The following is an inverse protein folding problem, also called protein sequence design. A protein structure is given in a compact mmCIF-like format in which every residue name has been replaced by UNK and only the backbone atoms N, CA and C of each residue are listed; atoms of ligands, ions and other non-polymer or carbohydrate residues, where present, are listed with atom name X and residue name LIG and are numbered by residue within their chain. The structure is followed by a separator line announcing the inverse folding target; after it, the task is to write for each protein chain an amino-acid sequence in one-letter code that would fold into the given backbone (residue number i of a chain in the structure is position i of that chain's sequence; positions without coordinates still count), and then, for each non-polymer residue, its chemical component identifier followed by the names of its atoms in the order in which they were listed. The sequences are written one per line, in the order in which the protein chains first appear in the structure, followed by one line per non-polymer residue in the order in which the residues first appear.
data_IF_445372809784
#
_entry.id   IF_445372809784
#
_cell.length_a   1.000
_cell.length_b   1.000
_cell.length_c   1.000
_cell.angle_alpha   90.00
_cell.angle_beta   90.00
_cell.angle_gamma   90.00
#
_symmetry.space_group_name_H-M   'P 1'
#
loop_
_entity.id
_entity.type
_entity.pdbx_description
1 polymer ?
#
# COMPACT_ATOMS: atom_id res chain seq x y z
N UNK A 1 -21.10 38.70 32.62
CA UNK A 1 -19.87 38.14 31.94
C UNK A 1 -19.59 37.18 32.24
N UNK A 2 -20.48 36.44 30.86
CA UNK A 2 -19.84 34.42 31.01
C UNK A 2 -19.03 34.25 30.06
N UNK A 3 -17.99 33.87 30.29
CA UNK A 3 -17.23 33.22 29.41
C UNK A 3 -17.78 31.81 29.02
N UNK A 4 -17.34 32.31 27.59
CA UNK A 4 -18.20 31.22 26.45
C UNK A 4 -16.97 30.27 26.73
N UNK A 5 -16.91 29.29 27.17
CA UNK A 5 -15.81 28.29 27.77
C UNK A 5 -16.31 27.60 25.80
N UNK A 6 -15.75 27.65 25.08
CA UNK A 6 -15.76 27.10 23.74
C UNK A 6 -14.68 25.66 24.22
N UNK A 7 -15.83 25.14 24.86
CA UNK A 7 -15.31 23.45 23.90
C UNK A 7 -14.77 23.04 22.94
N UNK A 8 -13.57 23.00 23.03
CA UNK A 8 -12.65 22.90 21.81
C UNK A 8 -12.76 21.17 22.15
N UNK A 9 -13.72 20.24 21.72
CA UNK A 9 -13.52 18.57 21.51
C UNK A 9 -12.47 17.94 21.41
N UNK A 10 -11.49 17.37 22.18
CA UNK A 10 -10.54 16.80 22.09
C UNK A 10 -9.74 16.68 20.39
N UNK A 11 -8.78 17.28 20.03
CA UNK A 11 -8.38 16.83 18.84
C UNK A 11 -8.08 15.20 18.93
N UNK A 12 -8.74 14.54 17.83
CA UNK A 12 -8.43 13.31 17.64
C UNK A 12 -7.12 12.66 18.04
N UNK A 13 -6.52 12.01 19.23
CA UNK A 13 -5.62 11.62 19.49
C UNK A 13 -4.66 10.80 18.02
N UNK A 14 -3.48 11.43 18.05
CA UNK A 14 -2.73 11.24 16.60
C UNK A 14 -2.03 10.19 16.26
N UNK A 15 -1.60 9.75 17.68
CA UNK A 15 -1.43 8.26 17.87
C UNK A 15 -2.50 7.06 18.21
N UNK A 16 -3.60 7.37 17.74
CA UNK A 16 -4.78 6.19 17.55
C UNK A 16 -4.62 6.55 16.30
N UNK A 17 -4.72 7.44 15.35
CA UNK A 17 -4.90 7.68 13.63
C UNK A 17 -3.44 6.61 13.27
N UNK A 18 -2.48 6.82 13.79
CA UNK A 18 -1.25 6.00 13.34
C UNK A 18 -1.07 5.03 13.58
N UNK A 19 -1.40 4.57 14.81
CA UNK A 19 -1.96 2.91 15.68
C UNK A 19 -2.88 2.43 14.21
N UNK A 20 -4.26 2.85 14.26
CA UNK A 20 -5.33 2.17 13.13
C UNK A 20 -5.09 2.41 11.61
N UNK A 21 -4.57 3.35 11.26
CA UNK A 21 -3.54 3.01 9.88
C UNK A 21 -2.43 1.63 9.74
N UNK A 22 -1.65 1.96 10.62
CA UNK A 22 -0.26 0.83 10.61
C UNK A 22 -1.57 -0.56 10.49
N UNK A 23 -2.50 -0.76 11.36
CA UNK A 23 -2.95 -1.91 11.35
C UNK A 23 -3.64 -2.46 9.75
N UNK A 24 -4.74 -1.35 9.61
CA UNK A 24 -5.38 -1.37 8.44
C UNK A 24 -4.27 -1.33 7.52
N UNK A 25 -3.34 -0.99 7.27
CA UNK A 25 -2.47 -1.20 6.50
C UNK A 25 -2.04 -2.32 6.49
N UNK A 26 -1.31 -2.78 7.53
CA UNK A 26 -1.18 -4.19 7.78
C UNK A 26 -1.87 -5.12 6.70
N UNK A 27 -3.25 -5.25 7.35
CA UNK A 27 -3.94 -6.09 6.98
C UNK A 27 -4.61 -6.07 5.74
N UNK A 28 -4.26 -4.48 5.17
CA UNK A 28 -4.81 -4.54 3.68
C UNK A 28 -3.39 -4.96 2.78
N UNK A 29 -2.42 -4.84 3.37
CA UNK A 29 -1.38 -5.38 2.44
C UNK A 29 -0.94 -6.68 2.85
N UNK A 30 -1.59 -7.54 3.56
CA UNK A 30 -1.72 -9.03 3.37
C UNK A 30 -2.51 -9.20 2.37
N UNK A 31 -3.69 -8.73 2.30
CA UNK A 31 -4.79 -9.05 0.95
C UNK A 31 -4.23 -8.77 -0.08
N UNK A 32 -3.53 -7.65 -0.47
CA UNK A 32 -2.99 -7.76 -1.12
C UNK A 32 -2.10 -7.87 -1.93
N UNK A 33 -1.15 -8.61 -0.78
CA UNK A 33 0.01 -9.97 -1.22
C UNK A 33 -0.36 -11.01 -1.83
N UNK A 34 -1.95 -11.66 -0.99
CA UNK A 34 -2.29 -13.13 -1.44
C UNK A 34 -2.86 -12.70 -2.92
N UNK A 35 -3.50 -11.06 -2.88
CA UNK A 35 -4.16 -10.84 -4.59
C UNK A 35 -2.87 -11.03 -5.55
N UNK A 36 -2.04 -10.24 -4.99
CA UNK A 36 -0.54 -10.36 -6.14
C UNK A 36 -0.02 -11.88 -6.67
N UNK A 37 0.25 -12.81 -5.29
CA UNK A 37 0.58 -14.49 -4.91
C UNK A 37 -0.26 -14.98 -6.36
N UNK A 38 -1.92 -14.71 -6.09
CA UNK A 38 -3.08 -15.69 -6.68
C UNK A 38 -2.74 -14.99 -8.24
N UNK A 39 -2.53 -13.59 -8.80
CA UNK A 39 -2.66 -13.16 -9.98
C UNK A 39 -1.27 -13.66 -10.45
N UNK A 40 -0.39 -13.92 -9.97
CA UNK A 40 1.01 -14.04 -11.13
C UNK A 40 0.94 -15.52 -10.90
N UNK A 41 0.38 -16.36 -10.23
CA UNK A 41 -0.30 -17.98 -10.40
C UNK A 41 -1.36 -18.21 -11.58
N UNK A 42 -2.56 -17.34 -12.05
CA UNK A 42 -2.95 -17.23 -12.93
C UNK A 42 -2.77 -16.43 -14.06
N UNK A 43 -1.71 -15.82 -14.19
CA UNK A 43 -0.36 -15.59 -15.62
C UNK A 43 0.21 -16.25 -15.91
N UNK A 44 0.26 -17.34 -15.55
CA UNK A 44 1.52 -18.38 -15.28
C UNK A 44 2.81 -18.37 -14.81
N UNK A 45 2.72 -17.62 -13.84
CA UNK A 45 4.68 -16.94 -12.77
C UNK A 45 4.45 -18.23 -11.47
N UNK A 46 5.22 -17.67 -10.84
CA UNK A 46 5.78 -18.20 -9.96
C UNK A 46 5.14 -17.81 -8.68
N UNK A 47 4.55 -18.57 -7.90
CA UNK A 47 3.65 -18.23 -6.49
C UNK A 47 4.62 -16.59 -5.84
N UNK A 48 5.71 -17.08 -5.71
CA UNK A 48 6.57 -15.98 -4.88
C UNK A 48 7.01 -15.10 -5.73
N UNK A 49 7.14 -14.34 -6.79
CA UNK A 49 7.44 -13.67 -8.01
C UNK A 49 7.40 -12.10 -7.28
N UNK A 50 6.42 -11.62 -6.68
CA UNK A 50 5.67 -10.59 -6.48
C UNK A 50 6.81 -10.20 -5.09
N UNK A 51 7.25 -11.26 -4.10
CA UNK A 51 8.49 -10.89 -3.17
C UNK A 51 9.96 -10.00 -4.08
N UNK A 52 10.19 -10.50 -5.21
CA UNK A 52 11.20 -9.83 -6.11
C UNK A 52 10.50 -8.66 -6.48
N UNK A 53 9.40 -8.59 -7.05
CA UNK A 53 9.07 -7.00 -7.15
C UNK A 53 9.40 -6.12 -6.60
N UNK A 54 8.76 -6.23 -5.12
CA UNK A 54 9.00 -5.62 -3.93
C UNK A 54 10.26 -5.03 -3.62
N UNK A 55 11.06 -6.58 -3.63
CA UNK A 55 12.98 -6.23 -3.47
C UNK A 55 13.81 -5.73 -4.54
N UNK A 56 13.28 -5.53 -5.59
CA UNK A 56 13.51 -4.63 -6.73
C UNK A 56 14.01 -2.92 -6.29
N UNK A 57 12.93 -2.52 -5.59
CA UNK A 57 12.39 -0.83 -4.95
C UNK A 57 13.73 -0.99 -4.76
N UNK A 58 14.04 -1.49 -3.25
CA UNK A 58 15.64 -0.45 -2.39
C UNK A 58 17.19 -1.48 -3.26
N UNK A 59 16.78 -2.99 -4.02
CA UNK A 59 18.24 -3.19 -4.02
C UNK A 59 18.17 -2.82 -5.31
N UNK A 60 17.58 -1.95 -6.15
CA UNK A 60 17.64 -1.54 -7.72
C UNK A 60 18.30 -2.49 -8.67
N UNK A 61 17.65 -3.39 -8.60
CA UNK A 61 17.70 -4.76 -9.60
C UNK A 61 16.31 -4.76 -9.88
N UNK A 62 16.55 -5.85 -11.62
CA UNK A 62 15.12 -6.05 -12.23
C UNK A 62 14.66 -7.46 -11.55
N UNK A 63 13.18 -7.40 -11.11
CA UNK A 63 12.93 -8.64 -10.23
C UNK A 63 13.38 -9.88 -11.13
N UNK A 64 13.71 -10.20 -12.22
CA UNK A 64 14.01 -11.62 -12.80
C UNK A 64 15.58 -11.83 -12.10
N UNK A 65 15.95 -10.92 -12.21
CA UNK A 65 17.96 -11.05 -11.64
C UNK A 65 17.53 -11.00 -10.05
N UNK A 66 17.29 -11.30 -9.45
CA UNK A 66 16.66 -11.48 -7.85
C UNK A 66 16.97 -12.61 -7.79
N UNK A 67 17.70 -13.27 -6.97
CA UNK A 67 17.92 -14.49 -6.18
C UNK A 67 16.53 -14.48 -5.10
N UNK A 68 15.61 -16.14 -4.78
CA UNK A 68 14.39 -16.24 -4.11
C UNK A 68 15.01 -15.76 -2.73
N UNK A 69 16.15 -16.04 -2.28
CA UNK A 69 16.96 -16.29 -0.88
C UNK A 69 16.41 -14.79 -0.24
N UNK A 70 16.71 -13.47 -1.53
CA UNK A 70 17.11 -12.20 -1.04
C UNK A 70 15.69 -11.64 -1.53
N UNK A 71 14.98 -11.84 -1.91
CA UNK A 71 14.07 -11.37 -2.18
C UNK A 71 12.79 -11.74 -1.63
N UNK A 72 12.41 -12.93 -1.00
CA UNK A 72 12.02 -13.19 0.36
C UNK A 72 11.69 -11.97 1.65
N UNK A 73 12.98 -12.06 2.51
CA UNK A 73 13.39 -11.16 3.54
C UNK A 73 13.13 -9.89 2.61
N UNK A 74 14.12 -9.36 2.02
CA UNK A 74 13.82 -7.73 1.21
C UNK A 74 12.61 -7.44 0.61
N UNK A 75 11.80 -8.00 0.35
CA UNK A 75 10.34 -8.04 -0.33
C UNK A 75 9.52 -7.87 0.53
N UNK A 76 9.71 -8.60 1.41
CA UNK A 76 8.80 -8.85 2.73
C UNK A 76 8.29 -7.50 3.34
N UNK A 77 9.72 -7.07 3.38
CA UNK A 77 9.96 -6.28 4.95
C UNK A 77 9.28 -4.57 4.12
N UNK A 78 9.80 -4.49 2.69
CA UNK A 78 9.89 -3.55 1.96
C UNK A 78 7.88 -3.41 1.56
N UNK A 79 7.39 -4.38 1.39
CA UNK A 79 5.98 -4.65 1.47
C UNK A 79 5.27 -4.12 2.75
N UNK A 80 5.89 -4.21 3.52
CA UNK A 80 5.09 -4.26 4.98
C UNK A 80 5.37 -3.10 4.99
N UNK A 81 6.39 -2.24 4.76
CA UNK A 81 7.29 -1.10 5.81
C UNK A 81 6.08 0.00 4.51
N UNK A 82 5.60 -0.67 3.27
CA UNK A 82 4.93 0.67 2.40
C UNK A 82 3.55 0.29 2.75
N UNK A 83 3.09 -0.88 3.21
CA UNK A 83 1.72 -1.16 3.62
C UNK A 83 1.37 -0.29 4.73
N UNK A 84 1.97 -0.34 5.77
CA UNK A 84 1.88 0.68 7.21
C UNK A 84 2.39 1.83 6.61
N UNK A 85 3.00 2.79 6.18
CA UNK A 85 3.07 3.76 5.87
C UNK A 85 1.67 4.16 4.93
N UNK A 86 1.19 3.88 4.00
CA UNK A 86 -0.25 3.78 3.10
C UNK A 86 -1.35 3.87 3.88
N UNK A 87 -1.59 3.00 4.71
CA UNK A 87 -2.50 2.24 5.64
C UNK A 87 -2.85 3.77 6.50
N UNK A 88 -1.25 4.63 7.06
CA UNK A 88 -1.15 5.64 8.16
C UNK A 88 -1.54 6.80 7.05
N UNK A 89 -1.21 7.04 5.68
CA UNK A 89 -1.78 8.10 4.97
C UNK A 89 -3.36 7.95 4.67
N UNK A 90 -3.28 6.73 4.48
CA UNK A 90 -5.37 6.59 4.11
C UNK A 90 -6.15 6.95 5.52
N UNK A 91 -5.50 6.78 6.64
CA UNK A 91 -6.14 7.12 7.96
C UNK A 91 -6.21 8.42 8.22
N UNK A 92 -4.92 8.92 8.11
CA UNK A 92 -4.55 10.69 7.93
C UNK A 92 -5.84 11.51 7.22
N UNK A 93 -5.99 10.61 5.80
CA UNK A 93 -6.80 11.49 5.05
C UNK A 93 -7.84 11.16 5.18
N UNK A 94 -8.31 9.87 5.80
CA UNK A 94 -10.48 9.66 5.94
C UNK A 94 -10.35 10.76 7.80
N UNK A 95 -8.84 11.26 8.32
CA UNK A 95 -9.25 12.40 9.52
C UNK A 95 -9.65 13.92 8.82
N UNK A 96 -8.88 14.14 7.90
CA UNK A 96 -8.96 15.58 7.31
C UNK A 96 -9.94 15.22 6.79
N UNK A 97 -10.58 14.55 6.12
CA UNK A 97 -12.09 14.38 4.89
C UNK A 97 -13.08 14.20 5.92
N UNK A 98 -13.90 14.82 6.40
CA UNK A 98 -15.10 14.20 7.11
C UNK A 98 -16.17 13.41 6.54
N UNK A 99 -16.63 13.96 5.20
CA UNK A 99 -16.78 13.42 3.96
C UNK A 99 -17.00 11.74 4.25
N UNK A 100 -15.53 11.35 4.10
CA UNK A 100 -15.32 10.14 3.88
C UNK A 100 -16.08 9.07 4.93
N UNK A 101 -16.10 10.07 6.63
CA UNK A 101 -16.75 8.74 7.98
C UNK A 101 -17.98 9.30 7.76
N UNK A 102 -18.81 9.46 6.57
CA UNK A 102 -19.91 9.79 6.92
C UNK A 102 -21.03 8.56 6.85
N UNK A 103 -20.70 7.25 5.89
CA UNK A 103 -21.02 6.42 6.30
C UNK A 103 -20.00 5.13 6.03
N UNK A 104 -19.98 4.03 6.54
CA UNK A 104 -19.10 2.94 6.22
C UNK A 104 -19.34 2.61 4.25
N UNK A 105 -20.06 2.37 3.63
CA UNK A 105 -20.45 2.13 2.81
C UNK A 105 -19.14 3.33 1.69
N UNK A 106 -19.76 4.63 1.92
CA UNK A 106 -18.31 5.88 1.77
C UNK A 106 -16.89 5.64 1.99
N UNK A 107 -16.89 4.86 2.88
CA UNK A 107 -15.44 4.68 3.72
C UNK A 107 -14.99 3.45 3.01
N UNK A 108 -15.51 2.77 2.64
CA UNK A 108 -15.21 1.25 1.94
C UNK A 108 -14.65 1.68 0.45
N UNK A 109 -15.57 2.80 -0.64
CA UNK A 109 -15.77 3.24 -2.05
C UNK A 109 -14.45 3.43 -1.57
N UNK A 110 -13.93 5.10 -0.65
CA UNK A 110 -12.65 5.55 -0.02
C UNK A 110 -11.28 4.82 -0.51
N UNK A 111 -11.77 4.00 0.30
CA UNK A 111 -10.60 3.12 0.79
C UNK A 111 -10.27 2.33 -0.39
N UNK A 112 -10.95 1.27 -1.46
CA UNK A 112 -11.10 1.04 -2.36
C UNK A 112 -10.08 1.71 -3.33
N UNK A 113 -10.92 2.75 -4.04
CA UNK A 113 -10.34 3.66 -4.99
C UNK A 113 -8.80 4.26 -4.49
N UNK A 114 -8.59 4.55 -2.98
CA UNK A 114 -7.07 4.87 -2.63
C UNK A 114 -6.55 3.51 -2.93
N UNK A 115 -6.62 2.21 -2.17
CA UNK A 115 -5.99 0.90 -2.97
C UNK A 115 -5.70 0.99 -4.63
N UNK A 116 -6.96 0.86 -5.29
CA UNK A 116 -6.95 1.43 -6.61
C UNK A 116 -5.43 1.94 -7.35
N UNK A 117 -6.00 3.35 -6.72
CA UNK A 117 -4.48 4.11 -7.16
C UNK A 117 -3.40 4.19 -6.51
N UNK A 118 -3.19 3.59 -5.60
CA UNK A 118 -1.95 3.36 -4.93
C UNK A 118 -1.59 1.92 -5.51
N UNK A 119 -2.46 1.39 -6.42
CA UNK A 119 -2.00 -0.27 -6.94
C UNK A 119 -0.98 0.64 -8.91
N UNK A 120 -1.90 1.26 -9.03
CA UNK A 120 -1.47 2.05 -10.79
C UNK A 120 -0.41 2.73 -10.03
N UNK A 121 -0.10 3.49 -8.74
CA UNK A 121 0.56 4.80 -9.10
C UNK A 121 2.36 3.49 -8.96
N UNK A 122 2.03 2.25 -7.91
CA UNK A 122 3.10 2.22 -7.46
C UNK A 122 3.70 1.31 -8.89
N UNK A 123 2.72 0.73 -9.66
CA UNK A 123 2.79 -0.53 -10.68
C UNK A 123 3.74 0.51 -12.35
N UNK A 124 2.21 1.50 -12.85
CA UNK A 124 2.66 2.00 -13.43
C UNK A 124 3.50 3.80 -13.73
N UNK A 125 3.51 4.45 -12.53
CA UNK A 125 3.74 5.61 -12.68
C UNK A 125 5.59 5.90 -11.57
N UNK A 126 5.59 5.48 -10.28
CA UNK A 126 6.83 4.58 -9.93
C UNK A 126 7.75 4.28 -10.51
N UNK A 127 7.71 3.13 -11.14
CA UNK A 127 8.20 2.80 -12.02
C UNK A 127 9.23 3.63 -12.97
N UNK A 128 8.67 4.44 -13.76
CA UNK A 128 8.84 5.00 -14.56
C UNK A 128 9.69 6.36 -13.87
N UNK A 129 8.91 6.90 -13.00
CA UNK A 129 9.62 7.95 -12.06
C UNK A 129 10.82 7.82 -11.49
N UNK A 130 11.21 6.70 -11.16
CA UNK A 130 12.75 6.51 -11.03
C UNK A 130 14.02 5.94 -12.07
N UNK A 131 13.39 6.27 -13.39
CA UNK A 131 14.06 5.58 -14.31
C UNK A 131 14.09 3.48 -14.35
N UNK A 132 13.35 3.24 -13.81
CA UNK A 132 13.55 1.88 -13.86
C UNK A 132 12.41 1.29 -14.24
N UNK A 133 11.76 1.07 -15.57
CA UNK A 133 10.42 0.60 -15.88
C UNK A 133 9.91 -0.70 -15.80
N UNK A 134 10.10 -1.60 -15.53
CA UNK A 134 10.59 -2.90 -15.40
C UNK A 134 8.92 -4.11 -14.90
N UNK A 135 8.09 -2.96 -14.78
CA UNK A 135 6.64 -3.24 -14.86
C UNK A 135 6.29 -3.34 -16.12
N UNK A 136 6.59 -2.07 -17.10
CA UNK A 136 5.72 -2.05 -18.59
C UNK A 136 6.57 -2.74 -19.31
N UNK A 137 7.99 -3.23 -19.30
CA UNK A 137 8.84 -3.81 -20.01
C UNK A 137 8.72 -5.71 -19.64
N UNK A 138 8.26 -5.62 -18.88
CA UNK A 138 7.71 -7.57 -17.93
C UNK A 138 6.66 -7.98 -19.01
N UNK A 139 7.02 -9.09 -19.32
CA UNK A 139 5.42 -9.78 -19.92
C UNK A 139 4.64 -9.58 -18.73
N UNK A 140 2.93 -9.77 -19.17
CA UNK A 140 2.23 -9.60 -18.30
C UNK A 140 2.46 -10.35 -17.24
N UNK A 141 2.79 -11.50 -17.42
CA UNK A 141 3.41 -12.55 -16.02
C UNK A 141 4.12 -12.45 -15.08
N UNK A 142 4.95 -11.63 -15.06
CA UNK A 142 5.60 -10.69 -14.57
C UNK A 142 5.20 -9.04 -13.78
N UNK A 143 4.13 -9.06 -13.90
CA UNK A 143 3.90 -8.35 -13.62
C UNK A 143 2.81 -8.30 -12.63
N UNK A 144 2.79 -9.36 -11.75
CA UNK A 144 1.95 -9.55 -10.70
C UNK A 144 2.98 -10.81 -9.50
#
# INVERSE_FOLDING_TARGET
MMDAQVDRAPARDTSAVLVQGAIGGIVAGVVFLIAEMIGSVLLGGELLAPFKAFASIPLGQMPPDIAIGTALPVGFVTHFVLSILYGVIGAAIVQFVPALRSSAMILVVAATIFGTLLWVINFFVFPDLINRPWFKEAPMVAQF
#
